data_IF_589323956663
#
_entry.id   IF_589323956663
#
_cell.length_a   1.000
_cell.length_b   1.000
_cell.length_c   1.000
_cell.angle_alpha   90.00
_cell.angle_beta   90.00
_cell.angle_gamma   90.00
#
_symmetry.space_group_name_H-M   'P 1'
#
loop_
_entity.id
_entity.type
_entity.pdbx_description
1 polymer ?
#
# COMPACT_ATOMS: atom_id res chain seq x y z
N UNK A 1 -16.43 10.72 5.13
CA UNK A 1 -15.03 10.61 4.85
C UNK A 1 -14.46 11.64 5.28
N UNK A 2 -13.31 11.67 5.83
CA UNK A 2 -12.47 12.62 7.57
C UNK A 2 -11.89 13.07 5.95
N UNK A 3 -11.59 13.92 5.73
CA UNK A 3 -10.49 15.33 4.97
C UNK A 3 -9.64 15.47 5.81
N UNK A 4 -8.23 14.84 6.35
CA UNK A 4 -7.25 16.19 6.77
C UNK A 4 -6.71 16.35 5.81
N UNK A 5 -6.65 17.76 5.85
CA UNK A 5 -5.12 18.35 5.17
C UNK A 5 -4.60 19.83 6.07
N UNK A 6 -3.33 19.26 5.61
CA UNK A 6 -2.02 20.27 6.26
C UNK A 6 -2.00 21.25 5.35
N UNK A 7 -2.01 22.63 5.38
CA UNK A 7 -1.43 23.94 5.20
C UNK A 7 -0.10 24.43 5.38
N UNK A 8 1.29 24.02 4.33
CA UNK A 8 1.90 24.44 4.55
C UNK A 8 2.76 26.43 3.42
N UNK A 9 2.77 27.08 3.57
CA UNK A 9 3.18 28.29 2.97
C UNK A 9 4.25 28.22 2.35
N UNK A 10 4.86 28.06 1.10
CA UNK A 10 6.57 27.66 0.79
C UNK A 10 6.94 28.72 0.39
N UNK A 11 8.06 29.55 0.42
CA UNK A 11 8.69 30.45 -0.35
C UNK A 11 9.91 29.45 -0.97
N UNK A 12 10.29 29.90 -2.48
CA UNK A 12 11.49 29.23 -3.37
C UNK A 12 12.74 28.33 -3.20
N UNK A 13 12.93 27.41 -2.55
CA UNK A 13 13.56 26.64 -2.17
C UNK A 13 12.93 24.85 -2.62
N UNK A 14 13.55 24.05 -3.14
CA UNK A 14 12.82 22.72 -3.27
C UNK A 14 13.41 22.21 -2.04
N UNK A 15 11.66 21.74 -1.65
CA UNK A 15 11.89 20.83 -0.47
C UNK A 15 10.88 19.87 -0.63
N UNK A 16 11.90 18.51 -0.61
CA UNK A 16 11.22 16.99 -0.70
C UNK A 16 10.11 16.69 0.43
N UNK A 17 8.92 16.73 -0.02
CA UNK A 17 7.78 16.89 1.48
C UNK A 17 7.20 15.44 1.01
N UNK A 18 7.70 14.46 1.81
CA UNK A 18 7.35 13.13 1.97
C UNK A 18 5.58 13.07 2.32
N UNK A 19 4.41 12.77 2.27
CA UNK A 19 3.56 12.00 3.06
C UNK A 19 3.71 10.58 2.72
N UNK A 20 3.31 10.64 4.05
CA UNK A 20 3.00 8.88 4.18
C UNK A 20 1.35 8.75 4.60
N UNK A 21 1.06 8.04 3.34
CA UNK A 21 -0.78 7.51 3.80
C UNK A 21 -0.55 5.99 4.47
N UNK A 22 -1.01 6.47 5.02
CA UNK A 22 -1.71 4.71 5.65
C UNK A 22 -2.86 4.43 4.63
N UNK A 23 -3.33 3.21 3.71
CA UNK A 23 -4.13 2.95 3.13
C UNK A 23 -5.17 2.15 4.32
N UNK A 24 -6.23 2.71 4.33
CA UNK A 24 -7.24 2.48 5.47
C UNK A 24 -7.86 0.83 5.22
N UNK A 25 -7.89 0.18 6.41
CA UNK A 25 -8.36 -1.39 6.50
C UNK A 25 -9.60 -1.93 5.44
N UNK A 26 -10.59 -1.12 5.31
CA UNK A 26 -11.74 -0.89 4.66
C UNK A 26 -11.65 -1.11 2.89
N UNK A 27 -10.49 -0.49 2.87
CA UNK A 27 -10.21 -1.53 1.52
C UNK A 27 -10.73 -0.10 0.32
N UNK A 28 -9.99 1.48 0.61
CA UNK A 28 -10.76 2.25 0.10
C UNK A 28 -9.38 2.89 -0.68
N UNK A 29 -9.92 3.29 -1.75
CA UNK A 29 -8.73 4.13 -2.19
C UNK A 29 -8.70 5.81 -2.33
N UNK A 30 -7.24 6.46 -1.87
CA UNK A 30 -7.14 7.42 -1.51
C UNK A 30 -6.83 8.26 -2.96
N UNK A 31 -7.35 9.61 -3.02
CA UNK A 31 -6.81 10.36 -4.37
C UNK A 31 -5.72 11.33 -3.61
N UNK A 32 -4.68 11.66 -3.77
CA UNK A 32 -3.63 12.49 -2.59
C UNK A 32 -3.66 13.63 -3.96
N UNK A 33 -3.59 15.13 -3.50
CA UNK A 33 -3.39 15.98 -4.54
C UNK A 33 -2.40 17.16 -3.77
N UNK A 34 -1.23 16.90 -4.46
CA UNK A 34 0.04 17.86 -4.15
C UNK A 34 -0.90 19.73 -4.72
N UNK A 35 -0.64 20.39 -4.40
CA UNK A 35 -1.24 21.59 -4.44
C UNK A 35 0.21 23.01 -3.85
N UNK A 36 1.09 23.48 -5.06
CA UNK A 36 2.01 24.35 -4.89
C UNK A 36 1.51 25.52 -5.45
N UNK A 37 1.76 26.34 -5.04
CA UNK A 37 1.56 28.04 -5.02
C UNK A 37 3.30 28.66 -5.27
N UNK A 38 2.87 29.13 -6.25
CA UNK A 38 4.71 29.73 -6.72
C UNK A 38 4.44 31.23 -7.30
N UNK A 39 4.81 32.58 -7.08
CA UNK A 39 4.41 33.73 -7.73
C UNK A 39 3.15 34.05 -7.71
N UNK A 40 1.73 33.44 -7.07
CA UNK A 40 0.43 33.81 -6.83
C UNK A 40 0.00 32.81 -8.23
N UNK A 41 0.88 31.94 -8.83
CA UNK A 41 0.20 30.66 -9.93
C UNK A 41 -0.18 29.34 -9.00
N UNK A 42 -1.06 28.81 -9.17
CA UNK A 42 -1.47 27.14 -8.33
C UNK A 42 -0.78 26.20 -9.41
N UNK A 43 -0.45 25.63 -8.68
CA UNK A 43 0.29 24.23 -9.71
C UNK A 43 -0.68 22.77 -8.44
N UNK A 44 -0.74 21.97 -9.62
CA UNK A 44 -1.69 20.53 -8.89
C UNK A 44 -1.06 19.53 -9.61
N UNK A 45 -0.94 18.61 -8.63
CA UNK A 45 -0.86 17.15 -9.39
C UNK A 45 -1.11 16.02 -8.27
N UNK A 46 -2.56 15.16 -8.84
CA UNK A 46 -3.04 13.91 -8.07
C UNK A 46 -2.58 12.83 -8.73
N UNK A 47 -2.28 12.18 -7.45
CA UNK A 47 -2.05 10.38 -7.31
C UNK A 47 -3.03 9.87 -7.01
N UNK A 48 -3.72 8.65 -7.43
CA UNK A 48 -4.34 7.85 -6.89
C UNK A 48 -3.85 6.36 -5.99
N UNK A 49 -3.80 6.42 -5.08
CA UNK A 49 -3.45 5.35 -4.00
C UNK A 49 -4.66 4.30 -4.04
N UNK A 50 -4.52 2.88 -5.29
CA UNK A 50 -5.58 1.98 -4.72
C UNK A 50 -5.66 1.46 -3.91
N UNK A 51 -6.34 0.95 -3.31
CA UNK A 51 -6.76 -0.03 -2.11
C UNK A 51 -6.81 -1.47 -2.83
N UNK A 52 -6.41 -2.59 -2.29
CA UNK A 52 -6.43 -3.59 -2.70
C UNK A 52 -7.56 -4.16 -2.62
N UNK A 53 -8.07 -4.94 -3.81
CA UNK A 53 -9.17 -5.28 -4.29
C UNK A 53 -9.83 -6.38 -3.65
N UNK A 54 -9.25 -6.65 -2.52
CA UNK A 54 -9.35 -8.21 -1.29
C UNK A 54 -8.50 -9.10 -1.27
N UNK A 55 -8.60 -10.07 -0.67
CA UNK A 55 -8.01 -10.99 -0.23
C UNK A 55 -7.41 -12.04 -1.79
N UNK A 56 -6.51 -12.73 -1.27
CA UNK A 56 -5.99 -13.76 -2.95
C UNK A 56 -7.57 -14.89 -2.59
N UNK A 57 -7.44 -14.98 -3.96
CA UNK A 57 -8.38 -16.13 -4.26
C UNK A 57 -7.94 -17.69 -4.63
N UNK A 58 -8.66 -18.51 -4.42
CA UNK A 58 -8.27 -20.11 -4.41
C UNK A 58 -6.72 -20.40 -3.79
N UNK A 59 -6.88 -20.02 -2.47
CA UNK A 59 -5.11 -20.64 -1.38
C UNK A 59 -5.23 -21.89 -1.35
N UNK A 60 -4.32 -22.26 -1.90
CA UNK A 60 -3.99 -23.66 -1.15
C UNK A 60 -2.56 -24.14 -1.13
N UNK A 61 -2.63 -24.79 -0.15
CA UNK A 61 -1.20 -25.49 0.33
C UNK A 61 -0.96 -26.97 -0.13
N UNK A 62 0.11 -27.11 0.01
CA UNK A 62 0.71 -28.14 -0.55
C UNK A 62 2.17 -28.62 0.81
N UNK A 63 1.85 -30.05 1.18
CA UNK A 63 3.30 -29.98 2.23
C UNK A 63 4.51 -30.82 1.14
N UNK A 64 5.75 -29.90 1.14
CA UNK A 64 6.63 -30.78 0.21
C UNK A 64 7.72 -31.86 1.20
N UNK A 65 7.60 -31.50 2.08
CA UNK A 65 8.19 -32.80 3.06
C UNK A 65 7.69 -31.88 4.50
N UNK A 66 8.71 -32.55 5.77
CA UNK A 66 8.49 -32.33 6.93
C UNK A 66 8.31 -31.07 7.56
N UNK A 67 9.92 -29.94 6.99
CA UNK A 67 9.87 -28.51 7.26
C UNK A 67 8.54 -27.38 6.14
N UNK A 68 8.73 -28.22 5.00
CA UNK A 68 8.49 -26.85 3.93
C UNK A 68 7.45 -27.30 3.01
N UNK A 69 6.41 -26.37 3.66
CA UNK A 69 5.09 -26.26 2.21
C UNK A 69 4.85 -25.27 1.36
N UNK A 70 4.26 -25.75 0.29
CA UNK A 70 4.14 -24.81 -0.89
C UNK A 70 2.88 -24.04 -0.52
N UNK A 71 2.58 -22.56 -0.68
CA UNK A 71 1.10 -22.22 -0.73
C UNK A 71 0.98 -21.27 -2.04
N UNK A 72 -0.07 -22.23 -2.52
CA UNK A 72 -0.69 -21.03 -4.25
C UNK A 72 -1.41 -20.66 -3.92
N UNK A 73 -1.78 -19.22 -4.72
CA UNK A 73 -2.98 -18.70 -4.50
C UNK A 73 -3.11 -17.83 -5.93
N UNK A 74 -4.54 -17.16 -6.18
CA UNK A 74 -4.21 -16.19 -7.48
C UNK A 74 -4.54 -14.95 -7.09
N UNK A 75 -4.11 -13.91 -7.14
CA UNK A 75 -4.02 -12.74 -7.35
C UNK A 75 -5.28 -11.89 -7.08
N UNK A 76 -5.68 -10.87 -6.58
CA UNK A 76 -6.85 -10.06 -7.05
C UNK A 76 -6.69 -8.68 -8.23
N UNK A 77 -7.40 -8.33 -8.85
CA UNK A 77 -7.35 -7.86 -9.67
C UNK A 77 -6.56 -6.49 -9.64
N UNK A 78 -6.60 -5.92 -8.27
CA UNK A 78 -5.56 -5.18 -7.75
C UNK A 78 -4.78 -5.14 -6.63
N UNK A 79 -3.50 -5.65 -6.61
CA UNK A 79 -2.51 -6.83 -6.15
C UNK A 79 -1.63 -5.54 -5.59
N UNK A 80 -1.44 -5.11 -4.61
CA UNK A 80 -0.52 -4.31 -4.00
C UNK A 80 0.89 -5.06 -3.08
N UNK A 81 0.77 -5.79 -2.73
CA UNK A 81 1.51 -7.06 -1.80
C UNK A 81 0.69 -7.97 -1.26
N UNK A 82 1.73 -9.01 -0.64
CA UNK A 82 1.10 -9.69 -0.01
C UNK A 82 1.59 -9.96 1.93
N UNK A 83 0.77 -10.06 2.64
CA UNK A 83 1.14 -10.38 4.03
C UNK A 83 0.88 -12.25 4.01
N UNK A 84 2.22 -12.89 4.67
CA UNK A 84 1.76 -13.90 4.89
C UNK A 84 1.70 -14.47 6.39
N UNK A 85 0.31 -14.53 6.71
CA UNK A 85 0.83 -15.46 8.21
C UNK A 85 0.72 -16.45 8.55
N UNK A 86 1.20 -17.43 9.02
CA UNK A 86 1.82 -18.50 10.14
C UNK A 86 1.80 -18.88 11.14
N UNK A 87 0.57 -20.04 11.58
CA UNK A 87 1.01 -20.40 13.28
C UNK A 87 1.55 -21.53 13.20
N UNK A 88 2.92 -22.08 14.06
CA UNK A 88 3.06 -23.28 14.48
C UNK A 88 3.96 -23.12 15.92
N UNK A 89 3.37 -23.90 16.33
CA UNK A 89 3.58 -24.81 17.95
C UNK A 89 2.51 -23.14 18.96
N UNK A 90 1.51 -22.96 18.45
CA UNK A 90 1.02 -21.72 19.11
C UNK A 90 1.36 -20.49 19.08
N UNK A 91 2.78 -20.32 18.05
CA UNK A 91 3.45 -18.62 17.86
C UNK A 91 2.80 -18.06 16.54
N UNK A 92 2.06 -17.25 16.61
CA UNK A 92 2.06 -16.10 15.23
C UNK A 92 2.67 -15.74 14.59
N UNK A 93 2.99 -15.90 13.12
CA UNK A 93 4.31 -14.76 12.81
C UNK A 93 3.96 -14.70 11.50
N UNK A 94 4.72 -13.42 11.04
CA UNK A 94 4.22 -12.16 10.14
C UNK A 94 4.98 -12.17 8.63
N UNK A 95 5.48 -12.55 8.30
CA UNK A 95 6.16 -12.35 7.03
C UNK A 95 5.63 -11.69 5.63
N UNK A 96 6.42 -10.21 5.32
CA UNK A 96 5.29 -9.01 4.72
C UNK A 96 6.76 -9.34 3.08
N UNK A 97 5.84 -9.56 2.46
CA UNK A 97 6.69 -9.36 1.06
C UNK A 97 5.72 -8.51 0.22
N UNK A 98 6.17 -6.94 0.12
CA UNK A 98 5.92 -6.24 -0.89
C UNK A 98 6.59 -6.27 -2.26
N UNK A 99 5.81 -6.68 -3.48
CA UNK A 99 6.28 -6.43 -4.56
C UNK A 99 6.81 -5.23 -4.99
N UNK A 100 8.18 -4.95 -4.74
CA UNK A 100 8.42 -3.56 -5.60
C UNK A 100 8.14 -3.63 -7.30
N UNK A 101 7.28 -2.83 -7.87
CA UNK A 101 7.29 -3.11 -8.75
C UNK A 101 8.62 -2.20 -9.40
N UNK A 102 9.96 -2.68 -9.17
CA UNK A 102 11.22 -1.95 -10.13
C UNK A 102 10.86 -1.81 -11.60
N UNK A 103 10.17 -0.39 -11.42
CA UNK A 103 10.14 0.47 -13.05
C UNK A 103 11.41 0.38 -12.89
#
# INVERSE_FOLDING_TARGET
MKSNSNYSSIDFLTYNNTLLVYPDPLGVSVNVTCIAMIGGINYSQSVILHAPSGPPNNVRGFILNATSIKVNWTNSSETNGYVIEYTTGGVTRNVVSTSKNEI
#
